data_IF_363853218608
#
_entry.id   IF_363853218608
#
_cell.length_a   1.000
_cell.length_b   1.000
_cell.length_c   1.000
_cell.angle_alpha   90.00
_cell.angle_beta   90.00
_cell.angle_gamma   90.00
#
_symmetry.space_group_name_H-M   'P 1'
#
loop_
_entity.id
_entity.type
_entity.pdbx_description
1 polymer ?
#
# COMPACT_ATOMS: atom_id res chain seq x y z
N UNK A 1 -7.27 -28.86 -18.61
CA UNK A 1 -6.55 -28.44 -19.62
C UNK A 1 -5.24 -29.01 -19.22
N UNK A 2 -4.23 -28.57 -20.24
CA UNK A 2 -2.61 -28.65 -19.84
C UNK A 2 -2.56 -27.36 -19.31
N UNK A 3 -0.75 -27.48 -18.98
CA UNK A 3 0.02 -26.74 -18.14
C UNK A 3 0.68 -26.00 -19.29
N UNK A 4 0.44 -25.91 -20.36
CA UNK A 4 0.42 -24.67 -21.70
C UNK A 4 -0.44 -24.02 -21.54
N UNK A 5 -1.70 -24.59 -21.96
CA UNK A 5 -3.17 -23.52 -21.92
C UNK A 5 -3.86 -23.43 -20.28
N UNK A 6 -3.01 -23.73 -19.94
CA UNK A 6 -3.71 -22.64 -18.21
C UNK A 6 -2.72 -21.83 -18.18
N UNK A 7 -1.68 -21.78 -18.37
CA UNK A 7 -0.69 -20.98 -19.06
C UNK A 7 -0.96 -19.53 -19.43
N UNK A 8 -1.53 -19.87 -20.93
CA UNK A 8 -1.61 -19.10 -21.83
C UNK A 8 -3.25 -18.31 -21.15
N UNK A 9 -4.18 -19.05 -20.81
CA UNK A 9 -5.68 -18.39 -20.13
C UNK A 9 -4.82 -17.86 -18.79
N UNK A 10 -4.20 -17.95 -18.17
CA UNK A 10 -3.76 -17.18 -16.99
C UNK A 10 -3.13 -16.03 -16.96
N UNK A 11 -2.20 -16.24 -17.79
CA UNK A 11 -0.65 -15.07 -17.74
C UNK A 11 0.13 -15.66 -16.93
N UNK A 12 0.09 -16.73 -16.49
CA UNK A 12 0.94 -17.39 -15.38
C UNK A 12 1.97 -18.39 -16.18
N UNK A 13 3.03 -18.09 -16.35
CA UNK A 13 4.21 -18.85 -16.68
C UNK A 13 3.90 -20.22 -16.04
N UNK A 14 4.28 -21.31 -16.79
CA UNK A 14 4.42 -22.88 -16.52
C UNK A 14 5.69 -22.87 -15.32
N UNK A 15 6.67 -22.70 -15.30
CA UNK A 15 7.85 -22.56 -13.83
C UNK A 15 7.17 -21.87 -12.65
N UNK A 16 5.91 -21.07 -13.09
CA UNK A 16 5.88 -20.27 -12.10
C UNK A 16 4.18 -21.02 -11.54
N UNK A 17 3.42 -21.60 -12.33
CA UNK A 17 2.52 -22.44 -11.96
C UNK A 17 3.32 -23.74 -11.04
N UNK A 18 3.80 -24.30 -11.64
CA UNK A 18 4.66 -25.51 -10.74
C UNK A 18 5.34 -25.09 -9.32
N UNK A 19 6.30 -23.36 -9.37
CA UNK A 19 6.36 -22.93 -7.77
C UNK A 19 5.35 -23.01 -7.26
N UNK A 20 4.02 -22.53 -7.23
CA UNK A 20 2.70 -22.56 -6.49
C UNK A 20 2.27 -23.71 -6.16
N UNK A 21 2.00 -24.84 -7.05
CA UNK A 21 1.95 -26.52 -6.61
C UNK A 21 2.97 -26.72 -5.31
N UNK A 22 4.46 -26.79 -5.96
CA UNK A 22 5.57 -27.13 -4.88
C UNK A 22 5.12 -26.15 -3.25
N UNK A 23 5.32 -24.63 -3.36
CA UNK A 23 5.01 -23.92 -2.19
C UNK A 23 3.59 -23.93 -1.76
N UNK A 24 2.57 -25.16 -2.08
CA UNK A 24 0.97 -25.16 -1.56
C UNK A 24 0.41 -23.80 -1.82
N UNK A 25 0.38 -23.04 -2.61
CA UNK A 25 -0.52 -22.28 -3.33
C UNK A 25 -1.69 -22.57 -4.10
N UNK A 26 -1.55 -23.53 -4.71
CA UNK A 26 -2.26 -24.16 -6.10
C UNK A 26 -2.53 -25.75 -5.57
N UNK A 27 -2.98 -26.71 -5.64
CA UNK A 27 -3.29 -27.42 -5.27
C UNK A 27 -3.10 -28.47 -6.28
N UNK A 28 -2.71 -29.85 -6.34
CA UNK A 28 -1.73 -30.04 -7.90
C UNK A 28 -2.83 -30.47 -8.77
N UNK A 29 -2.13 -30.60 -10.15
CA UNK A 29 -2.95 -31.35 -11.07
C UNK A 29 -3.68 -32.31 -10.96
N UNK A 30 -4.75 -33.00 -11.14
CA UNK A 30 -5.91 -33.91 -11.31
C UNK A 30 -4.79 -35.16 -12.00
N UNK A 31 -4.42 -35.83 -11.23
CA UNK A 31 -3.74 -37.22 -12.60
C UNK A 31 -5.16 -38.45 -13.40
N UNK A 32 -4.86 -37.91 -14.68
CA UNK A 32 -5.73 -38.78 -16.23
C UNK A 32 -5.22 -39.41 -16.32
N UNK A 33 -4.21 -40.41 -15.82
CA UNK A 33 -3.01 -41.64 -16.56
C UNK A 33 -1.68 -41.49 -15.80
N UNK A 34 -0.93 -42.33 -17.12
CA UNK A 34 0.52 -42.87 -15.93
C UNK A 34 1.16 -41.47 -15.87
N UNK A 35 1.37 -40.93 -17.35
CA UNK A 35 2.24 -39.78 -17.26
C UNK A 35 1.20 -38.55 -17.67
N UNK A 36 -0.08 -38.66 -17.48
CA UNK A 36 -1.17 -37.41 -17.93
C UNK A 36 -1.68 -37.00 -16.63
N UNK A 37 -1.25 -35.14 -16.00
CA UNK A 37 -2.03 -34.45 -15.46
C UNK A 37 -3.00 -33.50 -16.18
N UNK A 38 -4.22 -33.14 -15.37
CA UNK A 38 -5.13 -32.01 -16.18
C UNK A 38 -5.17 -31.04 -15.28
N UNK A 39 -5.03 -29.62 -15.61
CA UNK A 39 -5.93 -28.81 -14.98
C UNK A 39 -7.38 -28.72 -14.93
N UNK A 40 -8.21 -28.00 -13.95
CA UNK A 40 -9.67 -27.52 -14.70
C UNK A 40 -9.85 -26.36 -13.95
N UNK A 41 -11.19 -25.75 -14.01
CA UNK A 41 -11.66 -23.98 -13.81
C UNK A 41 -10.99 -23.59 -12.57
N UNK A 42 -10.98 -24.59 -11.48
CA UNK A 42 -10.67 -23.89 -10.52
C UNK A 42 -9.47 -24.12 -10.01
N UNK A 43 -8.45 -24.56 -10.80
CA UNK A 43 -6.71 -24.40 -11.12
C UNK A 43 -7.13 -22.74 -11.64
N UNK A 44 -7.57 -22.25 -12.83
CA UNK A 44 -7.63 -21.40 -13.33
C UNK A 44 -8.11 -20.04 -11.89
N UNK A 45 -9.51 -20.30 -11.51
CA UNK A 45 -9.80 -19.17 -10.56
C UNK A 45 -8.58 -18.87 -9.54
N UNK A 46 -7.95 -20.29 -8.83
CA UNK A 46 -7.30 -20.10 -8.10
C UNK A 46 -5.97 -19.22 -8.19
N UNK A 47 -5.93 -19.48 -9.72
CA UNK A 47 -3.83 -18.90 -10.23
C UNK A 47 -5.25 -17.70 -10.09
N UNK A 48 -5.59 -17.07 -10.53
CA UNK A 48 -6.13 -15.30 -10.71
C UNK A 48 -6.16 -15.07 -9.31
N UNK A 49 -7.45 -15.33 -8.46
CA UNK A 49 -6.96 -15.24 -6.53
C UNK A 49 -5.61 -14.93 -5.86
N UNK A 50 -4.48 -15.90 -6.71
CA UNK A 50 -2.79 -15.97 -6.22
C UNK A 50 -2.16 -14.55 -6.82
N UNK A 51 -2.65 -14.44 -8.01
CA UNK A 51 -1.64 -13.08 -8.56
C UNK A 51 -2.70 -11.89 -8.02
N UNK A 52 -4.20 -11.70 -7.34
CA UNK A 52 -4.48 -10.52 -6.96
C UNK A 52 -4.18 -10.00 -5.96
N UNK A 53 -3.84 -11.19 -4.79
CA UNK A 53 -3.54 -11.13 -3.98
C UNK A 53 -1.97 -10.33 -3.75
N UNK A 54 -1.14 -11.26 -4.72
CA UNK A 54 -0.05 -11.13 -4.39
C UNK A 54 0.38 -9.46 -4.97
N UNK A 55 0.22 -9.30 -6.55
CA UNK A 55 0.50 -8.31 -6.82
C UNK A 55 -0.57 -7.08 -6.93
N UNK A 56 -1.43 -7.03 -6.74
CA UNK A 56 -2.28 -6.14 -6.34
C UNK A 56 -2.83 -5.60 -4.99
N UNK A 57 -2.46 -6.60 -4.20
CA UNK A 57 -2.65 -6.88 -2.58
C UNK A 57 -1.28 -6.39 -1.98
N UNK A 58 -0.01 -6.71 -2.44
CA UNK A 58 0.91 -6.66 -2.52
C UNK A 58 1.53 -8.08 -1.26
N UNK A 59 0.76 -8.83 -0.91
CA UNK A 59 0.83 -10.37 -0.13
C UNK A 59 2.22 -10.58 -0.46
N UNK A 60 3.06 -10.75 0.89
CA UNK A 60 4.24 -11.76 0.68
C UNK A 60 3.38 -13.45 0.49
N UNK A 61 4.20 -14.15 -0.48
CA UNK A 61 3.65 -15.39 -0.67
C UNK A 61 3.59 -16.62 0.89
N UNK A 62 3.86 -16.54 1.38
CA UNK A 62 3.71 -17.00 2.65
C UNK A 62 2.37 -16.56 3.46
N UNK A 63 1.92 -15.40 3.21
CA UNK A 63 0.97 -14.47 3.95
C UNK A 63 -0.65 -14.87 2.72
N UNK A 64 0.16 -14.96 1.38
CA UNK A 64 -1.13 -15.15 0.66
C UNK A 64 -1.54 -16.91 0.79
N UNK A 65 -0.68 -17.51 1.46
CA UNK A 65 -1.09 -19.24 1.53
C UNK A 65 -1.59 -19.31 2.66
N UNK A 66 -1.28 -18.79 3.46
CA UNK A 66 -2.12 -18.85 5.28
C UNK A 66 -3.85 -17.81 4.62
N UNK A 67 -3.54 -17.01 4.33
CA UNK A 67 -4.93 -16.56 3.80
C UNK A 67 -5.91 -17.20 2.41
N UNK A 68 -5.18 -18.32 1.63
CA UNK A 68 -5.86 -18.99 0.59
C UNK A 68 -6.02 -20.65 1.57
N UNK A 69 -5.39 -20.93 2.34
CA UNK A 69 -5.35 -22.07 3.68
C UNK A 69 -7.06 -21.70 4.62
N UNK A 70 -7.30 -20.40 5.15
CA UNK A 70 -8.40 -19.97 5.70
C UNK A 70 -9.15 -19.92 4.67
N UNK A 71 -9.38 -19.64 3.52
CA UNK A 71 -10.52 -19.78 2.53
C UNK A 71 -10.94 -21.42 2.19
N UNK A 72 -9.79 -22.27 2.31
CA UNK A 72 -10.07 -23.51 1.86
C UNK A 72 -10.49 -24.16 3.25
N UNK A 73 -10.40 -23.87 4.31
CA UNK A 73 -11.15 -24.42 5.32
C UNK A 73 -12.42 -24.13 5.52
N UNK A 74 -13.54 -25.19 5.21
CA UNK A 74 -14.84 -24.89 5.21
C UNK A 74 -15.21 -24.80 7.06
N UNK A 75 -14.81 -25.49 7.86
CA UNK A 75 -15.02 -25.04 9.11
C UNK A 75 -14.85 -23.86 9.71
N UNK A 76 -14.18 -23.14 9.15
CA UNK A 76 -13.67 -21.91 9.66
C UNK A 76 -14.64 -20.93 9.31
N UNK A 77 -15.30 -20.23 10.38
CA UNK A 77 -16.46 -18.75 10.34
C UNK A 77 -15.65 -17.95 9.34
N UNK A 78 -16.65 -17.35 8.96
CA UNK A 78 -15.95 -16.13 7.93
C UNK A 78 -15.52 -14.78 8.73
N UNK A 79 -15.92 -14.84 10.00
CA UNK A 79 -15.25 -13.81 11.24
C UNK A 79 -13.78 -13.92 10.97
N UNK A 80 -13.41 -15.10 11.41
CA UNK A 80 -12.25 -15.79 11.44
C UNK A 80 -11.03 -15.66 10.33
N UNK A 81 -11.62 -16.04 9.06
CA UNK A 81 -10.98 -16.03 7.54
C UNK A 81 -11.23 -14.45 7.29
N UNK A 82 -11.59 -13.34 8.28
CA UNK A 82 -12.03 -11.84 8.02
C UNK A 82 -10.24 -11.56 8.29
N UNK A 83 -10.42 -12.00 9.82
CA UNK A 83 -9.19 -11.74 10.61
C UNK A 83 -7.88 -12.24 10.31
N UNK A 84 -7.48 -13.72 10.03
CA UNK A 84 -6.71 -14.35 8.80
C UNK A 84 -6.29 -13.18 7.62
N UNK A 85 -7.53 -12.89 7.16
CA UNK A 85 -7.37 -11.33 5.95
C UNK A 85 -6.54 -10.20 6.42
N UNK A 86 -7.08 -9.64 7.51
CA UNK A 86 -6.38 -8.49 8.45
C UNK A 86 -5.12 -8.69 8.74
N UNK A 87 -4.73 -9.79 9.30
CA UNK A 87 -3.38 -10.29 9.94
C UNK A 87 -2.13 -10.75 9.24
N UNK A 88 -2.31 -10.90 8.01
CA UNK A 88 -1.70 -10.90 6.41
C UNK A 88 -1.34 -9.86 5.21
N UNK A 89 -2.00 -8.88 6.21
CA UNK A 89 -1.70 -7.41 5.92
C UNK A 89 0.00 -6.80 6.00
N UNK A 90 0.51 -5.98 5.60
CA UNK A 90 1.66 -5.74 6.04
C UNK A 90 1.88 -4.49 7.43
N UNK A 91 2.47 -4.99 8.32
CA UNK A 91 2.72 -4.49 9.76
C UNK A 91 3.78 -3.51 9.84
N UNK A 92 3.38 -2.34 10.58
CA UNK A 92 4.18 -1.22 10.41
C UNK A 92 5.55 -1.80 11.43
N UNK A 93 6.86 -1.23 10.80
CA UNK A 93 8.75 -1.78 10.91
C UNK A 93 8.44 -1.50 12.03
N UNK A 94 7.79 -0.65 13.27
CA UNK A 94 8.08 -0.48 14.70
C UNK A 94 6.69 -0.49 15.37
N UNK A 95 6.81 -0.59 16.80
CA UNK A 95 5.45 -0.91 17.22
C UNK A 95 5.06 0.43 17.85
N UNK A 96 3.85 0.62 17.83
CA UNK A 96 3.73 2.23 18.15
C UNK A 96 3.50 2.63 19.36
N UNK A 97 3.39 3.82 20.40
CA UNK A 97 3.71 4.46 21.03
C UNK A 97 2.29 3.64 22.03
N UNK A 98 2.41 3.74 22.82
CA UNK A 98 1.17 3.34 23.98
C UNK A 98 0.01 4.19 23.79
N UNK A 99 0.66 5.72 23.88
CA UNK A 99 -0.18 7.05 23.76
C UNK A 99 -0.89 7.23 22.66
N UNK A 100 -0.52 6.53 21.41
CA UNK A 100 -1.09 6.69 20.15
C UNK A 100 -2.02 5.54 20.10
N UNK A 101 -1.70 4.53 20.66
CA UNK A 101 -2.36 3.36 20.98
C UNK A 101 -3.60 3.64 21.51
N UNK A 102 -3.66 4.30 22.81
CA UNK A 102 -4.84 5.01 23.65
C UNK A 102 -5.95 5.74 22.86
N UNK A 103 -5.36 6.87 21.90
CA UNK A 103 -6.36 7.52 20.91
C UNK A 103 -6.54 6.54 20.11
N UNK A 104 -6.60 5.81 19.48
CA UNK A 104 -7.21 5.39 18.63
C UNK A 104 -8.05 4.31 18.73
N UNK A 105 -7.90 3.39 20.55
CA UNK A 105 -8.47 3.24 21.07
C UNK A 105 -10.09 3.80 21.97
N UNK A 106 -9.77 5.20 22.40
CA UNK A 106 -10.34 5.78 22.50
C UNK A 106 -11.83 6.40 21.03
N UNK A 107 -11.13 6.65 19.98
CA UNK A 107 -12.34 6.69 18.87
C UNK A 107 -13.27 5.55 18.47
N UNK A 108 -12.26 3.96 18.90
CA UNK A 108 -13.19 2.98 18.31
C UNK A 108 -13.70 2.53 19.55
N UNK A 109 -13.57 2.84 20.97
CA UNK A 109 -14.53 2.97 21.89
C UNK A 109 -16.33 3.62 21.71
N UNK A 110 -15.67 5.42 21.94
CA UNK A 110 -16.62 6.21 21.68
C UNK A 110 -17.25 5.62 20.24
N UNK A 111 -17.71 4.63 19.48
CA UNK A 111 -18.19 4.41 18.70
C UNK A 111 -18.97 3.06 19.02
N UNK A 112 -18.32 2.58 20.23
CA UNK A 112 -18.64 1.13 20.23
C UNK A 112 -18.17 -0.32 19.40
N UNK A 113 -17.58 0.35 18.74
CA UNK A 113 -16.99 -0.64 17.78
C UNK A 113 -16.02 -2.08 18.55
N UNK A 114 -16.54 -3.22 18.41
CA UNK A 114 -16.13 -4.11 19.21
C UNK A 114 -14.83 -4.50 18.29
N UNK A 115 -13.29 -4.32 19.02
CA UNK A 115 -11.70 -4.58 17.87
C UNK A 115 -11.20 -5.20 18.95
N UNK A 116 -10.52 -6.13 19.00
CA UNK A 116 -9.39 -7.09 19.28
C UNK A 116 -8.46 -6.31 20.03
N UNK A 117 -7.39 -6.12 21.12
CA UNK A 117 -6.79 -5.88 21.48
C UNK A 117 -5.34 -6.30 20.52
N UNK A 118 -4.93 -6.98 19.86
CA UNK A 118 -3.94 -7.72 18.85
C UNK A 118 -4.41 -7.68 17.21
N UNK A 119 -5.49 -6.32 17.08
CA UNK A 119 -6.42 -6.31 15.74
C UNK A 119 -5.04 -5.40 14.81
N UNK A 120 -4.82 -6.16 13.63
CA UNK A 120 -3.54 -5.41 13.47
C UNK A 120 -3.45 -3.17 12.72
N UNK A 121 -5.16 -3.67 12.65
CA UNK A 121 -5.60 -1.58 12.50
C UNK A 121 -5.48 -0.79 13.30
N UNK A 122 -5.20 -1.36 14.75
CA UNK A 122 -5.03 -0.56 15.73
C UNK A 122 -3.48 -0.41 15.93
N UNK A 123 -2.69 -1.05 15.36
CA UNK A 123 -1.19 -0.81 15.27
C UNK A 123 -0.95 0.02 14.23
N UNK A 124 -1.41 -0.20 12.90
CA UNK A 124 -0.94 0.92 11.93
C UNK A 124 -1.69 2.28 11.99
N UNK A 125 -3.03 1.95 12.52
CA UNK A 125 -3.29 3.49 12.94
C UNK A 125 -2.41 4.61 13.92
N UNK A 126 -2.13 3.79 14.80
CA UNK A 126 -1.14 4.33 15.91
C UNK A 126 0.14 4.71 14.97
N UNK A 127 0.75 3.66 14.71
CA UNK A 127 2.04 3.64 14.06
C UNK A 127 1.94 5.31 12.94
N UNK A 128 0.72 5.59 12.29
CA UNK A 128 0.59 6.51 11.69
C UNK A 128 0.39 7.81 12.63
N UNK A 129 -0.36 8.13 13.66
CA UNK A 129 -0.36 9.10 14.54
C UNK A 129 1.39 9.17 14.90
N UNK A 130 2.06 8.74 15.26
CA UNK A 130 3.08 8.73 15.99
C UNK A 130 4.37 9.07 14.44
N UNK A 131 4.06 8.76 13.85
CA UNK A 131 4.62 8.88 12.45
C UNK A 131 4.46 10.75 12.00
N UNK A 132 3.03 11.15 12.50
CA UNK A 132 2.89 12.16 12.29
C UNK A 132 3.32 13.59 13.20
N UNK A 133 3.64 13.29 14.68
CA UNK A 133 3.80 13.92 16.06
C UNK A 133 5.39 13.51 14.98
N UNK A 134 6.14 12.71 14.93
CA UNK A 134 7.34 13.10 14.40
C UNK A 134 7.52 13.79 13.67
N UNK A 135 6.89 14.45 13.27
CA UNK A 135 6.99 15.66 11.84
C UNK A 135 6.67 16.92 12.51
N UNK A 136 6.00 17.20 13.82
CA UNK A 136 5.76 18.16 14.66
C UNK A 136 4.52 18.48 14.64
N UNK A 137 3.99 17.54 13.77
CA UNK A 137 2.19 17.79 13.47
C UNK A 137 1.34 16.81 14.46
N UNK A 138 0.53 17.52 15.45
CA UNK A 138 -0.29 16.94 16.45
C UNK A 138 -2.22 17.20 15.95
N UNK A 139 -1.81 17.80 14.99
CA UNK A 139 -3.29 18.47 14.09
C UNK A 139 -4.62 17.21 13.90
N UNK A 140 -3.88 15.75 13.26
CA UNK A 140 -4.16 15.13 12.85
C UNK A 140 -5.17 13.83 13.56
N UNK A 141 -4.90 13.99 15.03
CA UNK A 141 -5.27 13.29 16.19
C UNK A 141 -6.86 13.92 16.03
N UNK A 142 -7.16 15.16 15.78
CA UNK A 142 -8.53 16.35 15.75
C UNK A 142 -9.47 15.60 14.74
N UNK A 143 -8.50 15.29 13.84
CA UNK A 143 -9.42 14.63 12.47
C UNK A 143 -10.00 13.21 12.26
N UNK A 144 -9.15 12.23 13.69
CA UNK A 144 -9.60 11.00 13.63
C UNK A 144 -11.23 10.78 13.90
N UNK A 145 -11.73 11.24 14.05
CA UNK A 145 -13.16 11.42 14.34
C UNK A 145 -13.97 11.25 12.79
N UNK A 146 -13.60 11.89 12.06
CA UNK A 146 -14.26 11.69 10.35
C UNK A 146 -13.65 10.64 9.35
N UNK A 147 -12.00 10.25 10.25
CA UNK A 147 -11.81 8.90 9.39
C UNK A 147 -12.29 8.08 9.73
N UNK A 148 -12.78 7.81 11.38
CA UNK A 148 -13.44 6.43 11.77
C UNK A 148 -14.76 6.37 11.33
N UNK A 149 -15.49 7.60 11.26
CA UNK A 149 -16.97 7.77 10.09
C UNK A 149 -16.55 6.76 8.83
N UNK A 150 -15.78 7.08 8.05
CA UNK A 150 -15.64 7.39 6.64
C UNK A 150 -15.39 5.22 6.38
N UNK A 151 -14.25 4.80 7.59
CA UNK A 151 -14.01 3.72 7.52
C UNK A 151 -15.17 2.65 7.92
N UNK A 152 -16.15 3.19 8.79
CA UNK A 152 -17.61 2.78 8.66
C UNK A 152 -18.27 2.19 8.07
N UNK A 153 -18.77 3.27 7.08
CA UNK A 153 -19.42 3.73 6.08
C UNK A 153 -18.38 2.67 4.75
N UNK A 154 -17.13 2.24 4.57
CA UNK A 154 -16.75 1.38 4.04
C UNK A 154 -16.77 -0.07 4.84
N UNK A 155 -16.81 -0.10 5.71
CA UNK A 155 -16.67 -1.53 6.56
C UNK A 155 -18.35 -1.90 6.33
N UNK A 156 -19.49 -0.84 6.19
CA UNK A 156 -20.97 -1.34 6.60
C UNK A 156 -21.16 -1.91 4.64
N UNK A 157 -20.35 -1.03 3.89
CA UNK A 157 -20.46 -1.96 2.12
C UNK A 157 -19.37 -3.04 1.92
N UNK A 158 -18.99 -2.80 2.71
CA UNK A 158 -17.57 -4.04 2.31
C UNK A 158 -18.12 -5.71 3.16
N UNK A 159 -19.26 -5.77 4.10
CA UNK A 159 -19.79 -6.58 4.84
C UNK A 159 -21.16 -6.77 3.94
N UNK A 160 -21.79 -5.58 3.28
CA UNK A 160 -22.96 -6.06 2.67
C UNK A 160 -22.49 -6.70 0.88
N UNK A 161 -21.26 -6.41 0.54
CA UNK A 161 -20.79 -7.31 -0.58
C UNK A 161 -20.63 -8.78 -0.14
N UNK A 162 -20.51 -8.95 1.11
CA UNK A 162 -20.09 -10.56 1.49
C UNK A 162 -21.43 -11.07 1.70
N UNK A 163 -22.09 -10.04 2.55
CA UNK A 163 -23.87 -10.84 2.52
C UNK A 163 -24.31 -11.16 1.64
N UNK A 164 -24.58 -10.07 0.30
CA UNK A 164 -24.91 -10.29 -1.03
C UNK A 164 -24.49 -11.69 -1.86
N UNK A 165 -23.24 -11.65 -1.67
CA UNK A 165 -22.92 -13.46 -1.90
C UNK A 165 -23.26 -14.32 -1.43
N UNK A 166 -23.51 -14.44 -0.23
CA UNK A 166 -24.28 -15.29 0.76
C UNK A 166 -25.42 -15.25 0.42
N UNK A 167 -26.32 -14.48 0.29
CA UNK A 167 -27.40 -14.93 -0.21
C UNK A 167 -28.53 -15.20 -1.37
N UNK A 168 -27.16 -14.83 -2.43
CA UNK A 168 -27.47 -15.51 -4.21
C UNK A 168 -27.51 -16.96 -4.18
N UNK A 169 -26.07 -17.16 -3.62
CA UNK A 169 -25.36 -18.66 -4.29
C UNK A 169 -25.27 -19.57 -2.85
N UNK A 170 -24.94 -19.05 -1.55
CA UNK A 170 -24.97 -19.80 -0.10
C UNK A 170 -23.54 -20.48 -0.48
N UNK A 171 -22.71 -20.28 -1.38
CA UNK A 171 -21.57 -20.93 -1.07
C UNK A 171 -20.99 -20.09 -0.71
N UNK A 172 -20.72 -20.44 0.92
CA UNK A 172 -19.49 -20.00 1.58
C UNK A 172 -17.87 -19.81 1.41
N UNK A 173 -17.13 -20.64 0.73
CA UNK A 173 -15.96 -20.25 -0.80
C UNK A 173 -16.10 -18.79 -1.04
N UNK A 174 -17.02 -18.51 -2.12
CA UNK A 174 -17.12 -17.99 -2.66
C UNK A 174 -17.43 -16.08 -1.09
N UNK A 175 -18.19 -16.90 -0.61
CA UNK A 175 -18.11 -15.59 0.16
C UNK A 175 -16.83 -15.39 1.60
N UNK A 176 -15.86 -15.92 1.38
CA UNK A 176 -14.69 -16.32 1.94
C UNK A 176 -13.42 -15.66 1.15
N UNK A 177 -13.77 -15.94 0.03
CA UNK A 177 -13.12 -15.01 -1.39
C UNK A 177 -13.29 -13.86 -1.18
N UNK A 178 -14.85 -13.29 -0.96
CA UNK A 178 -15.03 -12.08 -1.44
C UNK A 178 -14.44 -11.12 -0.27
N UNK A 179 -14.45 -12.13 1.28
CA UNK A 179 -13.55 -11.16 2.44
C UNK A 179 -12.67 -11.01 2.14
N UNK A 180 -11.81 -11.85 1.57
CA UNK A 180 -10.45 -11.72 1.69
C UNK A 180 -10.08 -10.91 0.60
N UNK A 181 -10.82 -11.11 -1.09
CA UNK A 181 -10.12 -10.02 -1.65
C UNK A 181 -10.39 -8.48 -1.62
N UNK A 182 -11.94 -8.38 -0.35
CA UNK A 182 -12.19 -6.99 -0.49
C UNK A 182 -10.78 -6.85 0.97
N UNK A 183 -11.00 -7.60 1.67
CA UNK A 183 -9.93 -6.85 2.79
C UNK A 183 -8.34 -6.27 2.39
N UNK A 184 -7.81 -7.59 1.12
CA UNK A 184 -7.17 -6.76 0.65
C UNK A 184 -6.47 -6.68 -0.23
N UNK A 185 -7.39 -6.26 -1.61
CA UNK A 185 -7.11 -5.30 -2.17
C UNK A 185 -8.10 -3.90 -1.86
N UNK A 186 -9.09 -3.75 -1.06
CA UNK A 186 -10.15 -2.55 -0.18
C UNK A 186 -8.54 -1.39 -0.24
N UNK A 187 -7.86 -1.41 0.99
CA UNK A 187 -6.38 -0.67 0.90
C UNK A 187 -6.08 -0.14 -0.12
N UNK A 188 -6.18 -0.71 -1.20
CA UNK A 188 -5.46 -0.49 -2.61
C UNK A 188 -6.80 0.72 -3.37
N UNK A 189 -7.86 0.01 -3.44
CA UNK A 189 -8.89 0.61 -3.74
C UNK A 189 -9.14 2.11 -2.89
N UNK A 190 -9.52 1.88 -2.08
CA UNK A 190 -9.58 3.28 -1.20
C UNK A 190 -8.36 4.29 -0.80
N UNK A 191 -7.73 4.02 -1.12
CA UNK A 191 -6.12 4.72 -1.69
C UNK A 191 -6.65 5.29 -2.39
N UNK A 192 -6.75 4.67 -3.37
CA UNK A 192 -7.39 5.32 -4.82
C UNK A 192 -8.49 6.29 -4.76
N UNK A 193 -9.03 6.11 -4.07
CA UNK A 193 -10.42 7.15 -3.95
C UNK A 193 -10.35 8.30 -2.90
N UNK A 194 -9.49 7.77 -2.08
CA UNK A 194 -8.99 9.03 -1.52
C UNK A 194 -8.32 9.53 -1.88
N UNK A 195 -7.90 9.43 -2.68
CA UNK A 195 -6.88 10.75 -3.36
C UNK A 195 -7.59 11.62 -4.83
N UNK A 196 -8.36 10.87 -5.22
CA UNK A 196 -9.09 11.34 -6.38
C UNK A 196 -9.97 12.13 -5.49
N UNK A 197 -10.59 11.96 -4.64
CA UNK A 197 -11.74 13.05 -3.10
C UNK A 197 -10.85 13.63 -2.98
N UNK A 198 -9.39 13.89 -2.25
CA UNK A 198 -8.79 14.81 -2.30
C UNK A 198 -8.53 15.82 -3.28
N UNK A 199 -8.16 15.51 -4.60
CA UNK A 199 -8.19 16.12 -5.60
C UNK A 199 -9.51 16.86 -5.82
N UNK A 200 -10.60 16.70 -5.92
CA UNK A 200 -12.06 17.38 -6.25
C UNK A 200 -12.20 18.16 -5.09
N UNK A 201 -11.94 17.87 -3.48
CA UNK A 201 -12.07 18.75 -2.86
C UNK A 201 -11.01 19.98 -2.69
N UNK A 202 -10.26 19.46 -2.79
CA UNK A 202 -9.11 20.68 -2.79
C UNK A 202 -9.15 21.35 -4.72
N UNK A 203 -9.80 21.22 -5.50
CA UNK A 203 -10.50 22.60 -6.78
C UNK A 203 -11.55 22.80 -6.10
N UNK A 204 -12.54 22.39 -5.38
CA UNK A 204 -13.78 22.67 -5.00
C UNK A 204 -13.25 24.16 -3.57
N UNK A 205 -12.19 24.02 -2.88
CA UNK A 205 -12.06 24.74 -1.87
C UNK A 205 -11.45 25.75 -2.25
N UNK A 206 -9.83 25.48 -2.99
CA UNK A 206 -9.37 26.69 -3.50
C UNK A 206 -9.15 27.13 -5.12
N UNK A 207 -10.29 26.53 -5.91
CA UNK A 207 -10.33 26.32 -7.03
C UNK A 207 -9.20 26.15 -8.10
N UNK A 208 -8.93 26.16 -9.28
CA UNK A 208 -8.24 25.69 -10.24
C UNK A 208 -9.04 24.57 -10.62
N UNK A 209 -8.09 23.65 -12.38
CA UNK A 209 -8.23 22.24 -12.64
C UNK A 209 -7.18 21.43 -11.93
N UNK A 210 -8.28 20.44 -11.67
CA UNK A 210 -6.82 19.18 -11.13
C UNK A 210 -5.87 19.11 -12.05
N UNK A 211 -4.36 19.42 -11.27
CA UNK A 211 -3.46 19.21 -11.79
C UNK A 211 -3.45 17.69 -12.86
N UNK A 212 -2.71 17.90 -14.04
CA UNK A 212 -2.66 16.27 -14.86
C UNK A 212 -1.14 15.98 -14.10
N UNK A 213 -1.52 14.62 -13.98
CA UNK A 213 -1.33 13.66 -12.94
C UNK A 213 0.56 13.42 -13.61
N UNK A 214 1.04 13.49 -12.78
CA UNK A 214 2.43 13.62 -13.02
C UNK A 214 2.96 12.41 -13.46
N UNK A 215 2.77 11.90 -14.85
CA UNK A 215 3.08 10.71 -15.54
C UNK A 215 4.23 10.09 -14.99
N UNK A 216 4.59 10.09 -13.69
CA UNK A 216 5.97 8.50 -13.34
C UNK A 216 5.59 7.74 -14.11
N UNK A 217 5.68 7.25 -15.54
CA UNK A 217 6.15 6.32 -16.42
C UNK A 217 7.13 5.54 -15.51
N UNK A 218 6.67 3.93 -14.57
CA UNK A 218 7.23 3.05 -13.91
C UNK A 218 8.13 2.59 -14.88
N UNK A 219 9.54 2.94 -15.40
CA UNK A 219 10.36 2.19 -16.10
C UNK A 219 10.61 0.61 -15.70
N UNK A 220 9.93 -0.33 -16.42
CA UNK A 220 10.20 -1.55 -16.27
C UNK A 220 11.61 -1.35 -17.12
N UNK A 221 12.46 -1.64 -16.45
CA UNK A 221 13.77 -2.40 -16.85
C UNK A 221 13.88 -3.79 -17.55
N UNK A 222 13.85 -3.98 -18.58
CA UNK A 222 14.08 -4.98 -19.43
C UNK A 222 14.61 -4.93 -20.56
N UNK A 223 15.80 -5.31 -20.92
CA UNK A 223 16.58 -5.00 -22.09
C UNK A 223 15.90 -5.77 -23.33
N UNK A 224 16.58 -5.57 -24.68
CA UNK A 224 16.58 -6.41 -25.89
C UNK A 224 16.84 -5.01 -26.72
N UNK A 225 17.93 -5.14 -27.61
CA UNK A 225 18.44 -4.19 -28.57
C UNK A 225 18.05 -5.12 -30.07
N UNK A 226 17.19 -3.98 -30.98
CA UNK A 226 16.90 -4.39 -31.81
C UNK A 226 16.92 -3.43 -33.39
N UNK A 227 17.58 -3.12 -34.30
CA UNK A 227 17.34 -1.95 -34.89
C UNK A 227 16.39 -1.76 -35.50
N UNK A 228 16.21 -0.91 -36.46
CA UNK A 228 15.79 -0.53 -38.38
C UNK A 228 14.44 -0.06 -37.93
N UNK A 229 13.95 0.83 -38.53
CA UNK A 229 13.31 1.78 -39.50
C UNK A 229 12.20 1.36 -40.06
N UNK A 230 11.30 2.32 -40.56
CA UNK A 230 11.25 3.87 -41.20
C UNK A 230 9.78 3.89 -41.25
N UNK A 231 9.09 5.29 -41.29
CA UNK A 231 7.90 5.76 -41.26
C UNK A 231 7.33 6.94 -40.61
N UNK A 232 7.73 8.04 -41.03
CA UNK A 232 7.33 9.06 -40.52
C UNK A 232 5.67 9.46 -40.87
N UNK A 233 5.41 9.76 -39.83
CA UNK A 233 4.15 10.67 -40.20
C UNK A 233 4.16 11.77 -38.86
N UNK A 234 4.03 12.85 -39.05
CA UNK A 234 3.48 13.93 -38.17
C UNK A 234 3.41 14.34 -37.78
N UNK A 235 3.02 14.53 -35.94
CA UNK A 235 1.53 15.26 -35.02
C UNK A 235 2.71 16.81 -34.92
N UNK A 236 2.75 17.69 -35.10
CA UNK A 236 3.55 19.15 -34.26
C UNK A 236 2.46 19.48 -33.20
N UNK A 237 2.64 18.75 -31.86
CA UNK A 237 2.14 19.89 -30.90
C UNK A 237 3.05 19.44 -29.35
N UNK A 238 3.79 19.83 -29.31
CA UNK A 238 5.01 19.62 -28.19
C UNK A 238 5.95 20.42 -28.09
N UNK A 239 6.07 22.22 -28.55
CA UNK A 239 6.87 22.55 -28.43
C UNK A 239 6.59 24.08 -28.11
N UNK A 240 6.38 24.75 -27.16
CA UNK A 240 6.16 26.22 -26.47
C UNK A 240 6.08 26.29 -24.67
N UNK A 241 6.55 24.96 -24.09
CA UNK A 241 6.39 25.38 -23.13
C UNK A 241 7.74 24.80 -22.24
N UNK A 242 8.35 24.28 -22.93
CA UNK A 242 10.13 24.03 -22.32
C UNK A 242 10.75 25.37 -21.84
N UNK A 243 10.99 26.09 -23.10
CA UNK A 243 11.83 27.12 -23.01
C UNK A 243 12.06 28.52 -21.75
N UNK A 244 10.77 27.98 -21.59
CA UNK A 244 10.58 29.60 -20.76
C UNK A 244 10.49 29.42 -19.02
N UNK A 245 10.87 28.18 -18.46
CA UNK A 245 10.79 27.99 -17.31
C UNK A 245 12.18 27.46 -16.85
N UNK A 246 13.15 27.40 -17.84
CA UNK A 246 14.38 27.46 -17.67
C UNK A 246 15.51 28.58 -17.28
N UNK A 247 14.92 29.63 -18.04
CA UNK A 247 15.99 30.59 -17.64
C UNK A 247 15.79 31.86 -16.93
N UNK A 248 14.56 31.67 -16.52
CA UNK A 248 14.27 32.41 -15.07
C UNK A 248 15.01 32.18 -13.51
N UNK A 249 15.33 30.82 -13.62
CA UNK A 249 15.11 30.00 -12.34
C UNK A 249 16.70 29.68 -12.08
N UNK A 250 17.42 29.75 -13.74
CA UNK A 250 18.86 30.02 -13.47
C UNK A 250 19.76 31.37 -13.11
N UNK A 251 19.06 32.44 -13.10
CA UNK A 251 19.78 33.63 -13.22
C UNK A 251 19.21 34.35 -11.77
N UNK A 252 18.88 34.10 -11.23
CA UNK A 252 18.07 34.75 -9.54
C UNK A 252 18.98 33.64 -8.39
N UNK A 253 19.14 32.74 -8.82
CA UNK A 253 19.99 31.50 -7.49
C UNK A 253 21.39 31.96 -7.87
N UNK A 254 21.82 32.22 -8.83
CA UNK A 254 23.66 32.59 -8.92
C UNK A 254 24.25 34.00 -8.34
N UNK A 255 22.76 35.05 -8.20
CA UNK A 255 23.54 36.03 -7.76
C UNK A 255 23.26 36.12 -5.79
N UNK A 256 22.73 35.38 -5.52
CA UNK A 256 22.25 35.71 -4.09
C UNK A 256 23.34 34.85 -3.21
N UNK A 257 24.08 33.65 -3.88
CA UNK A 257 24.92 32.80 -2.76
C UNK A 257 26.34 33.20 -2.85
N UNK A 258 26.73 34.67 -3.67
CA UNK A 258 28.13 35.41 -4.10
C UNK A 258 27.92 36.34 -3.58
N UNK A 259 27.23 36.45 -2.64
CA UNK A 259 27.53 38.37 -1.69
C UNK A 259 27.27 38.30 -0.03
N UNK A 260 27.45 36.58 0.20
CA UNK A 260 27.19 36.56 1.61
C UNK A 260 28.26 35.96 2.68
N UNK A 261 29.45 35.17 1.60
CA UNK A 261 30.18 34.69 2.26
C UNK A 261 31.49 36.01 2.36
N UNK A 262 31.75 36.43 1.76
CA UNK A 262 32.84 37.66 1.67
C UNK A 262 33.32 38.57 2.54
N UNK A 263 32.58 39.05 4.01
CA UNK A 263 32.61 39.84 4.84
C UNK A 263 32.17 39.10 5.88
N UNK A 264 33.31 38.48 6.72
CA UNK A 264 33.53 38.44 8.67
C UNK A 264 34.99 37.66 8.89
N UNK A 265 36.01 38.13 8.15
CA UNK A 265 37.23 37.92 8.67
C UNK A 265 38.44 38.68 9.13
N UNK A 266 38.13 39.35 10.12
CA UNK A 266 39.29 39.67 11.13
C UNK A 266 39.33 40.01 12.47
N UNK A 267 39.67 39.28 13.18
CA UNK A 267 39.93 39.84 14.71
C UNK A 267 40.33 38.67 15.87
N UNK A 268 41.45 38.95 15.56
CA UNK A 268 42.34 37.87 17.00
C UNK A 268 42.62 39.07 17.56
N UNK A 269 43.49 38.28 19.07
CA UNK A 269 43.33 37.66 20.25
C UNK A 269 43.31 38.40 21.47
N UNK A 270 43.01 38.26 22.30
CA UNK A 270 43.31 38.14 24.19
C UNK A 270 43.00 37.12 25.02
N UNK A 271 44.21 36.63 25.80
CA UNK A 271 44.64 35.59 26.90
C UNK A 271 43.69 36.47 27.91
N UNK A 272 43.49 35.41 28.52
CA UNK A 272 43.51 34.79 30.28
C UNK A 272 42.74 33.83 30.91
N UNK A 273 43.09 33.00 31.47
CA UNK A 273 42.31 31.71 32.40
C UNK A 273 41.93 32.14 33.88
N UNK A 274 41.32 31.67 34.30
CA UNK A 274 41.18 30.75 35.95
C UNK A 274 40.95 29.90 36.09
N UNK A 275 41.45 29.19 36.55
CA UNK A 275 41.28 28.03 37.36
C UNK A 275 40.46 27.82 38.62
N UNK A 276 39.91 27.16 39.22
CA UNK A 276 38.99 26.31 40.48
C UNK A 276 38.46 25.13 40.51
N UNK A 277 38.80 24.06 40.58
CA UNK A 277 38.51 23.46 41.73
C UNK A 277 38.12 23.77 42.65
N UNK A 278 36.61 22.57 43.61
CA UNK A 278 36.92 21.37 43.78
C UNK A 278 35.57 21.00 44.75
N UNK A 279 36.06 19.33 44.90
CA UNK A 279 35.19 18.64 46.01
C UNK A 279 33.15 19.22 45.12
N UNK A 280 32.77 17.82 45.89
CA UNK A 280 33.11 16.53 46.25
C UNK A 280 31.58 15.69 46.75
N UNK A 281 31.71 14.55 47.00
CA UNK A 281 30.99 13.58 47.70
C UNK A 281 29.34 13.55 47.82
N UNK A 282 28.42 12.44 47.51
CA UNK A 282 28.39 10.99 48.15
C UNK A 282 27.33 10.90 48.98
N UNK A 283 26.45 9.77 48.63
CA UNK A 283 25.34 9.28 49.54
C UNK A 283 24.43 9.92 49.18
#
# INVERSE_FOLDING_TARGET
>A
MRISELSTRTGVSAPLVKFYVREGLLPPAERTGHNRTEYGEDHVARLVLIRSLVDVGGLSLAAARRVLDAIDDTALPLAEVLGVAQGALPRPAAPASAAARDRVRAVTTARGWRVHDDNPGLEAAAAVLDGWARVGRGDLAAGLERYARAAAVVAEADLDAVEAVVQADGDRSRAAETVVVGTVLGDTLLAGLRRMAQEDASVRRYGGDPPPGSGIVTGSAGGGQGRGADGSTDDRTGDRTGDRTGDKTGDRTGHRTGHRTGDEGAGRPSDRGVELRTAGAGR
#
